data_IF_034978007056
#
_entry.id   IF_034978007056
#
_cell.length_a   1.000
_cell.length_b   1.000
_cell.length_c   1.000
_cell.angle_alpha   90.00
_cell.angle_beta   90.00
_cell.angle_gamma   90.00
#
_symmetry.space_group_name_H-M   'P 1'
#
loop_
_entity.id
_entity.type
_entity.pdbx_description
1 polymer ?
#
# COMPACT_ATOMS: atom_id res chain seq x y z
N UNK A 1 -8.74 -84.62 4.10
CA UNK A 1 -7.66 -83.67 4.57
C UNK A 1 -6.53 -83.30 3.28
N UNK A 2 -6.29 -82.10 2.91
CA UNK A 2 -7.12 -80.56 2.62
C UNK A 2 -6.14 -80.09 2.14
N UNK A 3 -6.71 -79.63 1.10
CA UNK A 3 -6.31 -78.39 0.14
C UNK A 3 -4.71 -77.93 -0.29
N UNK A 4 -4.31 -77.85 -1.62
CA UNK A 4 -3.98 -76.87 -2.21
C UNK A 4 -4.19 -75.86 -2.48
N UNK A 5 -3.59 -74.91 -1.17
CA UNK A 5 -3.42 -73.65 -1.15
C UNK A 5 -2.50 -72.85 -3.07
N UNK A 6 -2.88 -72.36 -3.73
CA UNK A 6 -2.80 -71.22 -4.72
C UNK A 6 -2.51 -69.76 -3.92
N UNK A 7 -1.31 -69.50 -3.97
CA UNK A 7 -1.37 -68.04 -4.18
C UNK A 7 -1.45 -67.24 -5.02
N UNK A 8 -2.47 -66.58 -5.00
CA UNK A 8 -2.76 -65.61 -5.95
C UNK A 8 -1.77 -64.24 -5.83
N UNK A 9 -1.16 -63.53 -7.09
CA UNK A 9 -0.47 -62.09 -6.73
C UNK A 9 -1.50 -61.24 -6.71
N UNK A 10 -1.18 -59.77 -5.66
CA UNK A 10 -2.59 -59.26 -6.04
C UNK A 10 -2.50 -58.26 -7.42
N UNK A 11 -3.43 -58.25 -7.95
CA UNK A 11 -3.37 -57.25 -9.14
C UNK A 11 -2.64 -55.81 -9.11
N UNK A 12 -1.61 -55.53 -10.17
CA UNK A 12 -0.69 -54.28 -10.33
C UNK A 12 -2.08 -53.43 -9.83
N UNK A 13 -2.03 -52.82 -9.24
CA UNK A 13 -2.87 -51.43 -9.18
C UNK A 13 -2.33 -50.13 -9.97
N UNK A 14 -2.76 -50.10 -11.36
CA UNK A 14 -2.28 -49.36 -12.55
C UNK A 14 -2.41 -47.52 -11.58
N UNK A 15 -1.20 -47.14 -11.44
CA UNK A 15 -0.90 -45.70 -11.16
C UNK A 15 -1.95 -44.62 -12.36
N UNK A 16 -2.52 -44.05 -11.97
CA UNK A 16 -3.56 -43.84 -13.17
C UNK A 16 -2.40 -42.65 -13.82
N UNK A 17 -2.73 -42.30 -14.81
CA UNK A 17 -1.92 -41.29 -15.82
C UNK A 17 -1.51 -40.03 -15.15
N UNK A 18 0.15 -39.37 -15.34
CA UNK A 18 0.26 -38.64 -14.86
C UNK A 18 -0.66 -37.53 -15.00
N UNK A 19 -1.39 -36.68 -14.49
CA UNK A 19 -2.08 -35.21 -15.59
C UNK A 19 -1.47 -34.24 -15.95
N UNK A 20 -1.18 -34.41 -17.04
CA UNK A 20 -0.07 -33.12 -17.62
C UNK A 20 -0.79 -32.18 -17.26
N UNK A 21 0.33 -31.12 -16.86
CA UNK A 21 0.11 -30.00 -16.49
C UNK A 21 -0.44 -29.18 -17.03
N UNK A 22 -1.04 -28.81 -18.37
CA UNK A 22 -1.40 -28.50 -19.25
C UNK A 22 -2.96 -28.59 -18.79
N UNK A 23 -3.26 -29.67 -18.66
CA UNK A 23 -4.90 -29.04 -17.89
C UNK A 23 -5.61 -29.23 -16.82
N UNK A 24 -4.16 -29.22 -15.13
CA UNK A 24 -4.47 -28.07 -14.27
C UNK A 24 -4.63 -27.13 -14.82
N UNK A 25 -4.23 -26.12 -15.25
CA UNK A 25 -4.16 -25.01 -15.04
C UNK A 25 -5.38 -23.60 -15.73
N UNK A 26 -5.81 -24.75 -16.63
CA UNK A 26 -7.31 -24.15 -16.95
C UNK A 26 -8.46 -24.48 -15.80
N UNK A 27 -7.75 -25.40 -14.86
CA UNK A 27 -8.91 -25.41 -13.74
C UNK A 27 -8.57 -25.37 -12.75
N UNK A 28 -7.88 -24.49 -12.61
CA UNK A 28 -7.16 -24.11 -11.12
C UNK A 28 -8.11 -22.40 -10.46
N UNK A 29 -8.56 -21.95 -11.58
CA UNK A 29 -9.88 -21.00 -11.20
C UNK A 29 -11.04 -21.66 -10.36
N UNK A 30 -10.87 -23.47 -10.48
CA UNK A 30 -11.98 -24.13 -9.70
C UNK A 30 -11.59 -24.60 -8.41
N UNK A 31 -10.21 -24.94 -8.28
CA UNK A 31 -8.93 -25.64 -7.30
C UNK A 31 -8.90 -24.95 -5.88
N UNK A 32 -9.27 -25.30 -5.04
CA UNK A 32 -8.97 -24.77 -3.71
C UNK A 32 -7.67 -25.32 -3.11
N UNK A 33 -7.25 -24.12 -2.33
CA UNK A 33 -5.53 -24.05 -2.65
C UNK A 33 -5.15 -22.70 -1.67
N UNK A 34 -3.95 -23.17 -1.10
CA UNK A 34 -3.07 -21.68 -0.81
C UNK A 34 -1.83 -21.30 -1.37
N UNK A 35 -1.45 -20.16 -1.46
CA UNK A 35 -0.48 -19.59 -2.00
C UNK A 35 0.44 -18.87 -0.88
N UNK A 36 2.10 -19.16 -1.08
CA UNK A 36 2.41 -18.67 -0.68
C UNK A 36 3.41 -18.22 -1.51
N UNK A 37 4.61 -17.41 -1.33
CA UNK A 37 5.80 -16.58 -1.63
C UNK A 37 6.82 -17.30 -0.70
N UNK A 38 8.01 -18.04 -1.75
CA UNK A 38 8.87 -18.51 -0.58
C UNK A 38 10.10 -17.33 -0.84
N UNK A 39 11.21 -17.27 0.39
CA UNK A 39 12.24 -16.45 0.23
C UNK A 39 13.13 -16.10 -1.00
N UNK A 40 12.87 -17.55 -1.88
CA UNK A 40 14.00 -18.07 -3.73
C UNK A 40 12.93 -16.63 -4.38
N UNK A 41 11.87 -16.12 -3.78
CA UNK A 41 10.74 -15.32 -4.76
C UNK A 41 10.29 -16.03 -5.46
N UNK A 42 10.04 -17.58 -5.32
CA UNK A 42 9.35 -18.83 -5.90
C UNK A 42 7.83 -18.65 -5.31
N UNK A 43 6.89 -18.65 -6.29
CA UNK A 43 5.06 -18.73 -5.85
C UNK A 43 4.89 -20.41 -5.72
N UNK A 44 4.80 -20.75 -4.50
CA UNK A 44 4.46 -21.91 -3.93
C UNK A 44 2.52 -22.30 -4.14
N UNK A 45 1.72 -22.60 -4.52
CA UNK A 45 0.71 -23.03 -4.62
C UNK A 45 0.26 -24.50 -4.01
N UNK A 46 -0.14 -24.53 -2.77
CA UNK A 46 -0.18 -25.96 -2.13
C UNK A 46 -1.84 -26.65 -2.28
N UNK A 47 -2.60 -27.30 -2.85
CA UNK A 47 -3.80 -27.59 -3.11
C UNK A 47 -4.18 -28.40 -1.85
N UNK A 48 -5.84 -27.95 -1.72
CA UNK A 48 -5.94 -28.93 -0.63
C UNK A 48 -6.54 -30.43 -0.96
N UNK A 49 -6.82 -30.73 0.29
CA UNK A 49 -6.92 -32.21 0.44
C UNK A 49 -8.14 -32.70 -0.07
N UNK A 50 -9.10 -31.48 -0.50
CA UNK A 50 -10.51 -32.24 -0.97
C UNK A 50 -10.57 -33.24 -1.94
N UNK A 51 -9.69 -33.68 -2.87
CA UNK A 51 -9.71 -34.51 -4.00
C UNK A 51 -8.76 -35.28 -3.30
N UNK A 52 -9.14 -36.87 -3.09
CA UNK A 52 -8.55 -37.92 -2.57
C UNK A 52 -7.07 -38.08 -4.02
N UNK A 53 -7.39 -37.70 -5.16
CA UNK A 53 -6.62 -38.11 -5.90
C UNK A 53 -5.47 -37.52 -5.67
N UNK A 54 -5.31 -36.18 -5.20
CA UNK A 54 -4.45 -34.40 -5.15
C UNK A 54 -4.25 -34.57 -4.00
N UNK A 55 -4.46 -35.45 -2.52
CA UNK A 55 -3.92 -35.01 -1.17
C UNK A 55 -2.20 -34.87 -0.86
N UNK A 56 -2.38 -33.13 -0.64
CA UNK A 56 -0.97 -32.57 -0.34
C UNK A 56 0.03 -32.38 -1.60
N UNK A 57 -0.68 -32.66 -2.64
CA UNK A 57 -0.04 -31.91 -3.71
C UNK A 57 0.53 -30.61 -4.01
N UNK A 58 2.19 -30.01 -3.67
CA UNK A 58 2.60 -29.00 -3.61
C UNK A 58 2.77 -28.36 -5.22
N UNK A 59 2.05 -27.14 -5.69
CA UNK A 59 2.90 -27.16 -7.23
C UNK A 59 3.73 -26.31 -7.00
N UNK A 60 5.05 -25.90 -6.99
CA UNK A 60 6.19 -24.75 -7.05
C UNK A 60 6.06 -24.23 -8.45
N UNK A 61 6.06 -22.72 -8.82
CA UNK A 61 6.38 -22.04 -9.74
C UNK A 61 7.70 -21.37 -9.75
N UNK A 62 8.22 -21.68 -10.33
CA UNK A 62 9.51 -20.64 -10.06
C UNK A 62 9.58 -19.67 -11.65
N UNK A 63 8.93 -18.17 -10.86
CA UNK A 63 8.66 -17.43 -11.59
C UNK A 63 9.13 -15.89 -11.18
N UNK A 64 9.00 -14.88 -11.95
CA UNK A 64 9.40 -13.96 -11.12
C UNK A 64 8.10 -12.58 -11.77
N UNK A 65 7.68 -11.74 -10.45
CA UNK A 65 6.92 -10.34 -10.67
C UNK A 65 6.92 -10.12 -11.75
N UNK A 66 6.11 -10.24 -13.17
CA UNK A 66 6.25 -9.10 -14.40
C UNK A 66 5.37 -7.72 -14.62
N UNK A 67 4.48 -8.14 -13.56
CA UNK A 67 3.39 -6.93 -13.22
C UNK A 67 2.64 -6.86 -12.15
N UNK A 68 2.10 -5.43 -11.36
CA UNK A 68 1.48 -5.18 -10.52
C UNK A 68 0.49 -3.99 -10.90
N UNK A 69 -0.75 -4.04 -10.49
CA UNK A 69 -1.66 -3.30 -10.68
C UNK A 69 -2.13 -3.13 -9.64
N UNK A 70 -3.48 -2.51 -9.15
CA UNK A 70 -4.07 -2.13 -7.72
C UNK A 70 -4.43 -3.31 -7.39
N UNK A 71 -5.22 -4.03 -7.99
CA UNK A 71 -5.37 -5.87 -7.61
C UNK A 71 -5.42 -6.55 -8.43
N UNK A 72 -4.16 -6.46 -8.78
CA UNK A 72 -3.34 -7.59 -9.78
C UNK A 72 -2.28 -8.14 -9.44
N UNK A 73 -1.56 -9.01 -9.34
CA UNK A 73 -0.30 -9.62 -9.34
C UNK A 73 -0.16 -10.20 -10.33
N UNK A 74 0.92 -10.16 -11.33
CA UNK A 74 1.28 -11.12 -12.26
C UNK A 74 2.59 -11.85 -12.49
N UNK A 75 2.67 -12.98 -12.54
CA UNK A 75 4.02 -13.55 -12.41
C UNK A 75 4.29 -14.57 -13.76
N UNK A 76 5.45 -13.92 -14.33
CA UNK A 76 5.88 -14.74 -15.46
C UNK A 76 6.30 -15.98 -15.12
N UNK A 77 6.55 -17.26 -15.72
CA UNK A 77 7.14 -18.24 -15.39
C UNK A 77 7.55 -19.19 -16.75
N UNK A 78 8.07 -19.57 -16.90
CA UNK A 78 8.83 -20.70 -17.85
C UNK A 78 8.47 -22.24 -17.67
N UNK A 79 7.97 -22.76 -18.76
CA UNK A 79 6.75 -24.33 -18.47
C UNK A 79 7.77 -25.09 -19.26
N UNK A 80 8.38 -25.98 -19.47
CA UNK A 80 9.27 -26.72 -20.40
C UNK A 80 8.19 -27.93 -20.70
N UNK A 81 7.25 -27.82 -22.16
CA UNK A 81 6.77 -28.76 -22.38
C UNK A 81 7.16 -30.66 -22.90
N UNK A 82 6.28 -31.50 -22.87
CA UNK A 82 6.78 -32.45 -23.04
C UNK A 82 7.82 -32.99 -24.40
N UNK A 83 7.76 -31.84 -25.53
CA UNK A 83 8.29 -31.94 -26.60
C UNK A 83 10.15 -30.82 -26.16
N UNK A 84 9.96 -30.91 -24.91
CA UNK A 84 10.90 -29.67 -24.39
C UNK A 84 11.09 -28.51 -25.19
N UNK A 85 9.86 -27.87 -25.50
CA UNK A 85 9.75 -26.16 -25.75
C UNK A 85 9.81 -25.76 -24.44
N UNK A 86 10.44 -24.49 -24.87
CA UNK A 86 9.85 -23.43 -23.73
C UNK A 86 8.88 -22.56 -23.66
N UNK A 87 7.69 -22.69 -23.12
CA UNK A 87 7.01 -21.76 -23.22
C UNK A 87 6.74 -20.56 -22.10
N UNK A 88 6.91 -19.28 -22.42
CA UNK A 88 6.23 -17.96 -21.26
C UNK A 88 4.91 -18.42 -21.18
N UNK A 89 4.77 -18.43 -19.59
CA UNK A 89 3.21 -18.21 -19.37
C UNK A 89 2.85 -17.16 -17.82
N UNK A 90 1.83 -16.66 -18.21
CA UNK A 90 1.50 -15.36 -16.79
C UNK A 90 0.85 -16.32 -15.97
N UNK A 91 0.58 -16.09 -14.58
CA UNK A 91 -0.43 -16.00 -13.63
C UNK A 91 -0.67 -15.12 -13.09
N UNK A 92 -1.78 -14.73 -13.58
CA UNK A 92 -2.61 -13.48 -12.79
C UNK A 92 -3.02 -13.70 -11.28
N UNK A 93 -3.10 -13.06 -10.01
CA UNK A 93 -3.74 -13.11 -8.69
C UNK A 93 -4.27 -11.75 -8.48
N UNK A 94 -5.67 -12.27 -8.41
CA UNK A 94 -6.91 -11.01 -7.89
C UNK A 94 -6.18 -10.72 -6.49
N UNK A 95 -6.57 -9.65 -6.01
CA UNK A 95 -6.32 -9.35 -4.31
C UNK A 95 -6.05 -7.70 -4.22
N UNK A 96 -5.37 -7.88 -2.81
CA UNK A 96 -5.62 -5.95 -2.79
C UNK A 96 -4.04 -5.80 -2.05
N UNK A 97 -3.79 -4.50 -2.94
CA UNK A 97 -1.78 -4.47 -1.86
C UNK A 97 -2.51 -3.89 -0.62
N UNK A 98 -1.51 -3.85 0.45
CA UNK A 98 -0.71 -3.16 1.96
C UNK A 98 0.25 -3.04 2.02
N UNK A 99 0.33 -2.46 3.11
CA UNK A 99 1.60 -2.58 4.15
C UNK A 99 1.26 -3.46 5.27
N UNK A 100 2.13 -4.26 5.62
CA UNK A 100 1.90 -5.15 7.25
C UNK A 100 2.13 -4.18 7.77
N UNK A 101 2.12 -5.08 9.25
CA UNK A 101 2.57 -3.89 10.54
C UNK A 101 4.20 -3.90 10.81
N UNK A 102 4.99 -4.17 10.13
CA UNK A 102 6.66 -3.63 9.87
C UNK A 102 6.69 -2.97 8.23
N UNK A 103 5.41 -2.85 8.04
CA UNK A 103 5.65 -1.56 7.03
C UNK A 103 5.98 -1.92 5.47
N UNK A 104 5.86 -3.53 5.52
CA UNK A 104 6.58 -4.33 4.43
C UNK A 104 5.72 -4.45 3.39
N UNK A 105 5.82 -4.62 2.18
CA UNK A 105 4.85 -4.56 1.15
C UNK A 105 4.35 -5.71 0.81
N UNK A 106 3.08 -5.94 1.07
CA UNK A 106 2.49 -7.76 0.89
C UNK A 106 0.77 -7.25 0.04
N UNK A 107 0.99 -8.24 -0.72
CA UNK A 107 -0.40 -9.06 -1.90
C UNK A 107 -1.02 -9.69 -0.65
N UNK A 108 -2.72 -9.61 -0.30
CA UNK A 108 -3.58 -10.31 0.09
C UNK A 108 -3.99 -11.19 -1.47
N UNK A 109 -4.22 -12.17 -1.62
CA UNK A 109 -4.82 -12.82 -3.09
C UNK A 109 -6.06 -13.26 -2.26
N UNK A 110 -7.10 -13.02 -3.02
CA UNK A 110 -8.56 -13.25 -2.95
C UNK A 110 -8.71 -14.85 -3.26
N UNK A 111 -9.22 -15.98 -2.34
CA UNK A 111 -9.80 -16.96 -2.67
C UNK A 111 -11.06 -17.15 -2.97
N UNK A 112 -11.51 -18.46 -3.35
CA UNK A 112 -13.11 -18.39 -3.66
C UNK A 112 -13.89 -18.90 -2.04
N UNK A 113 -12.94 -19.09 -1.30
CA UNK A 113 -13.54 -19.27 -0.01
C UNK A 113 -13.76 -18.08 1.05
N UNK A 114 -13.60 -17.02 0.18
CA UNK A 114 -13.61 -15.61 1.17
C UNK A 114 -12.33 -15.18 1.96
N UNK A 115 -11.78 -16.35 1.99
CA UNK A 115 -10.32 -16.03 2.96
C UNK A 115 -8.76 -15.32 2.18
N UNK A 116 -8.25 -14.26 2.56
CA UNK A 116 -6.97 -14.47 1.90
C UNK A 116 -5.97 -15.19 2.26
N UNK A 117 -4.89 -15.13 1.17
CA UNK A 117 -3.35 -15.53 1.11
C UNK A 117 -2.76 -14.54 0.97
N UNK A 118 -1.54 -14.83 2.31
CA UNK A 118 -0.55 -13.42 2.19
C UNK A 118 0.43 -13.54 1.64
N UNK A 119 0.96 -12.71 0.44
CA UNK A 119 2.53 -12.59 -0.45
C UNK A 119 3.07 -11.42 0.00
N UNK A 120 4.28 -11.91 1.17
CA UNK A 120 4.96 -10.48 1.70
C UNK A 120 6.19 -10.58 1.12
N UNK A 121 6.49 -9.37 0.46
CA UNK A 121 7.92 -8.93 -0.66
C UNK A 121 8.74 -9.06 0.37
N UNK A 122 10.11 -8.89 0.06
CA UNK A 122 11.35 -9.07 0.59
C UNK A 122 11.85 -7.34 -0.37
N UNK A 123 12.44 -6.35 -0.07
CA UNK A 123 12.41 -5.00 -0.29
C UNK A 123 12.18 -4.25 0.47
N UNK A 124 12.70 -2.87 -0.22
CA UNK A 124 12.17 -1.39 0.98
C UNK A 124 11.89 -0.63 -0.44
N UNK A 125 10.96 0.36 0.56
CA UNK A 125 10.43 1.39 0.09
C UNK A 125 11.01 2.36 -0.52
N UNK A 126 10.85 3.43 -1.85
CA UNK A 126 11.51 4.90 -2.17
C UNK A 126 10.41 5.28 -2.53
N UNK A 127 11.00 6.53 -2.68
CA UNK A 127 9.54 7.45 -3.12
C UNK A 127 10.55 8.62 -3.92
N UNK A 128 9.69 8.48 -5.41
CA UNK A 128 10.25 9.18 -6.48
C UNK A 128 10.61 10.68 -6.18
N UNK A 129 11.16 11.16 -7.37
CA UNK A 129 10.71 12.74 -7.42
C UNK A 129 9.53 13.29 -7.69
N UNK A 130 8.66 12.45 -8.09
CA UNK A 130 6.95 12.83 -8.05
C UNK A 130 6.10 12.60 -6.97
N UNK A 131 6.46 12.15 -5.91
CA UNK A 131 5.54 11.81 -4.68
C UNK A 131 5.33 10.42 -5.14
N UNK A 132 5.55 9.49 -5.94
CA UNK A 132 4.94 8.27 -5.95
C UNK A 132 5.83 7.27 -5.42
N UNK A 133 5.27 6.27 -5.01
CA UNK A 133 6.03 5.01 -4.20
C UNK A 133 6.10 4.27 -4.88
N UNK A 134 7.59 3.87 -4.42
CA UNK A 134 8.16 2.65 -5.46
C UNK A 134 8.98 1.67 -3.83
N UNK A 135 8.87 0.03 -5.02
CA UNK A 135 9.14 -0.66 -3.81
C UNK A 135 10.41 -1.44 -4.89
N UNK A 136 11.94 -1.28 -4.48
CA UNK A 136 12.76 -1.95 -4.54
C UNK A 136 12.84 -3.40 -3.96
N UNK A 137 12.45 -4.08 -4.80
CA UNK A 137 12.72 -5.69 -4.47
C UNK A 137 14.32 -6.12 -4.07
N UNK A 138 14.43 -6.83 -3.15
CA UNK A 138 15.79 -7.29 -3.13
C UNK A 138 16.77 -8.08 -3.80
N UNK A 139 17.68 -8.25 -4.46
CA UNK A 139 18.01 -8.84 -5.41
C UNK A 139 18.31 -10.02 -4.77
N UNK A 140 18.07 -11.41 -5.97
CA UNK A 140 18.08 -13.12 -5.57
C UNK A 140 19.73 -12.94 -6.08
N UNK A 141 20.78 -14.18 -5.24
CA UNK A 141 21.40 -14.53 -5.45
C UNK A 141 21.60 -14.50 -7.23
N UNK A 142 22.46 -13.79 -7.88
CA UNK A 142 22.44 -14.37 -8.85
C UNK A 142 21.67 -13.45 -10.48
N UNK A 143 20.80 -13.11 -10.00
CA UNK A 143 20.13 -11.46 -10.76
C UNK A 143 20.64 -10.96 -10.92
N UNK A 144 21.56 -9.72 -11.87
CA UNK A 144 21.86 -8.37 -11.94
C UNK A 144 20.47 -7.51 -12.25
N UNK A 145 19.55 -7.94 -12.52
CA UNK A 145 18.40 -6.31 -12.52
C UNK A 145 17.97 -6.55 -10.76
N UNK A 146 17.99 -5.12 -10.85
CA UNK A 146 17.07 -4.74 -9.68
C UNK A 146 15.63 -4.32 -10.52
N UNK A 147 14.60 -5.30 -9.50
CA UNK A 147 13.21 -4.94 -9.70
C UNK A 147 12.63 -3.54 -9.24
N UNK A 148 12.04 -2.87 -10.13
CA UNK A 148 11.04 -1.90 -9.18
C UNK A 148 9.66 -2.06 -9.41
N UNK A 149 8.92 -1.76 -8.44
CA UNK A 149 7.92 -2.03 -8.57
C UNK A 149 7.37 -0.72 -8.33
N UNK A 150 6.33 0.11 -9.47
CA UNK A 150 5.94 1.17 -9.23
C UNK A 150 4.63 1.47 -8.37
N UNK A 151 3.94 1.93 -7.94
CA UNK A 151 2.46 2.50 -7.79
C UNK A 151 2.03 3.64 -8.26
N UNK A 152 1.00 4.11 -8.80
CA UNK A 152 0.40 4.95 -8.84
C UNK A 152 -0.24 4.96 -7.58
N UNK A 153 -0.60 6.58 -7.40
CA UNK A 153 -1.63 6.68 -6.29
C UNK A 153 -1.52 8.44 -5.79
N UNK A 154 -1.77 8.36 -4.41
CA UNK A 154 -1.88 9.51 -3.90
C UNK A 154 -1.28 9.67 -2.47
N UNK A 155 -1.01 10.68 -1.65
CA UNK A 155 -1.15 10.74 -0.30
C UNK A 155 -1.83 11.04 0.16
N UNK A 156 -2.47 10.97 1.28
CA UNK A 156 -3.35 11.30 2.61
C UNK A 156 -3.07 11.19 3.89
N UNK A 157 -2.93 11.93 4.77
CA UNK A 157 -2.56 12.58 6.17
C UNK A 157 -3.97 11.85 7.13
N UNK A 158 -3.86 10.83 7.53
CA UNK A 158 -5.16 9.95 8.50
C UNK A 158 -4.63 10.49 9.99
N UNK A 159 -4.01 10.49 10.15
CA UNK A 159 -3.22 10.81 11.75
C UNK A 159 -2.16 11.28 11.97
N UNK A 160 -1.56 11.86 13.06
CA UNK A 160 -0.23 12.46 13.52
C UNK A 160 0.44 11.28 13.71
N UNK A 161 0.67 10.00 13.33
CA UNK A 161 1.60 9.33 13.43
C UNK A 161 1.06 8.41 12.06
N UNK A 162 0.29 8.72 11.22
CA UNK A 162 -0.08 8.07 10.18
C UNK A 162 0.04 8.28 8.76
N UNK A 163 0.53 7.99 7.91
CA UNK A 163 0.09 8.40 6.62
C UNK A 163 -0.73 7.22 5.71
N UNK A 164 -0.92 7.42 4.30
CA UNK A 164 -1.41 6.40 3.61
C UNK A 164 -0.86 6.98 2.08
N UNK A 165 -1.00 5.95 1.18
CA UNK A 165 -0.70 6.23 -0.10
C UNK A 165 -2.04 5.68 -0.46
N UNK A 166 -2.78 6.06 -1.41
CA UNK A 166 -3.82 5.01 -1.77
C UNK A 166 -3.80 5.14 -2.94
N UNK A 167 -4.13 3.77 -4.18
CA UNK A 167 -3.67 3.31 -5.39
C UNK A 167 -4.55 4.05 -6.19
N UNK A 168 -3.80 4.29 -7.42
CA UNK A 168 -4.86 4.88 -8.61
C UNK A 168 -5.79 3.46 -8.65
N UNK A 169 -7.22 4.11 -9.30
CA UNK A 169 -7.86 2.99 -9.57
C UNK A 169 -8.32 2.17 -8.56
N UNK A 170 -8.08 1.77 -7.21
CA UNK A 170 -8.72 1.23 -5.95
C UNK A 170 -9.22 1.90 -4.91
N UNK A 171 -10.51 1.34 -4.55
CA UNK A 171 -10.52 1.93 -3.09
C UNK A 171 -10.22 1.11 -1.43
N UNK A 172 -10.01 -0.14 -2.61
CA UNK A 172 -9.49 -1.50 -1.27
C UNK A 172 -8.16 -1.71 -1.11
N UNK A 173 -7.06 -0.83 -2.09
CA UNK A 173 -5.79 -0.73 -1.77
C UNK A 173 -5.09 0.61 -1.30
N UNK A 174 -4.81 0.26 -0.57
CA UNK A 174 -3.59 1.23 -0.36
C UNK A 174 -2.59 0.95 0.96
N UNK A 175 -1.15 1.67 1.11
CA UNK A 175 -0.06 1.72 1.84
C UNK A 175 -0.36 2.15 3.12
N UNK A 176 -0.70 1.94 4.25
CA UNK A 176 -1.08 2.19 5.45
C UNK A 176 0.75 2.24 5.97
N UNK A 177 1.19 3.65 6.70
CA UNK A 177 2.42 3.50 7.13
C UNK A 177 2.09 4.59 8.29
N UNK A 178 2.68 3.65 9.55
CA UNK A 178 3.15 4.45 11.04
C UNK A 178 4.47 5.18 10.55
N UNK A 179 4.40 6.61 10.91
CA UNK A 179 5.51 7.94 10.59
C UNK A 179 4.72 8.82 11.41
N UNK A 180 6.04 9.42 11.87
CA UNK A 180 6.60 10.55 12.89
C UNK A 180 6.13 11.43 12.28
N UNK A 181 5.39 12.68 12.32
CA UNK A 181 5.70 13.96 11.91
C UNK A 181 7.31 14.77 12.21
N UNK A 182 7.80 15.25 11.31
CA UNK A 182 9.04 15.43 12.16
C UNK A 182 9.48 17.14 12.18
N UNK A 183 8.38 17.86 12.60
CA UNK A 183 8.33 19.04 12.74
C UNK A 183 7.27 19.95 12.82
N UNK A 184 6.52 20.26 13.86
CA UNK A 184 5.41 19.88 14.54
C UNK A 184 4.49 21.30 14.29
N UNK A 185 5.68 22.61 14.17
CA UNK A 185 5.50 23.82 12.87
C UNK A 185 5.84 24.03 11.83
N UNK A 186 5.43 24.48 10.92
CA UNK A 186 5.68 24.95 9.50
C UNK A 186 5.06 25.80 9.15
N UNK A 187 5.90 26.43 8.63
CA UNK A 187 5.73 27.90 7.64
C UNK A 187 5.09 27.18 6.29
N UNK A 188 3.78 28.10 5.86
CA UNK A 188 2.91 27.41 5.13
C UNK A 188 3.79 28.04 3.05
N UNK A 189 4.85 29.09 3.72
CA UNK A 189 5.66 29.39 2.30
C UNK A 189 6.93 28.05 2.28
N UNK A 190 6.98 27.29 2.92
CA UNK A 190 8.08 26.12 2.84
C UNK A 190 7.83 24.83 1.81
N UNK A 191 6.27 25.05 2.17
CA UNK A 191 5.56 24.07 0.86
C UNK A 191 6.08 22.87 0.72
N UNK A 192 6.22 22.37 2.07
CA UNK A 192 6.71 21.21 2.87
C UNK A 192 5.61 20.65 3.95
N UNK A 193 5.63 19.42 3.20
CA UNK A 193 5.46 17.89 4.60
C UNK A 193 6.45 17.08 4.77
N UNK A 194 7.04 16.95 5.78
CA UNK A 194 8.20 15.84 6.76
C UNK A 194 7.96 15.13 7.29
N UNK A 195 7.57 13.94 6.86
CA UNK A 195 7.51 13.09 7.62
C UNK A 195 8.70 11.65 8.02
N UNK A 196 8.75 11.06 8.87
CA UNK A 196 9.39 9.55 9.63
C UNK A 196 8.70 8.45 9.39
N UNK A 197 9.36 7.61 8.22
CA UNK A 197 8.34 6.60 8.27
C UNK A 197 9.67 5.19 8.83
N UNK A 198 9.17 4.43 9.98
CA UNK A 198 10.28 3.29 10.44
C UNK A 198 9.77 1.86 9.03
N UNK A 199 10.69 1.84 8.34
CA UNK A 199 10.32 0.39 7.29
C UNK A 199 11.18 -0.86 7.82
N UNK A 200 10.29 -1.92 7.89
CA UNK A 200 11.27 -3.30 7.98
C UNK A 200 11.54 -3.62 7.46
N UNK A 201 12.62 -4.34 7.03
CA UNK A 201 13.22 -5.52 6.26
C UNK A 201 13.29 -6.51 6.75
N UNK A 202 13.68 -7.71 5.58
CA UNK A 202 13.33 -9.29 5.89
C UNK A 202 13.96 -9.81 7.43
N UNK A 203 14.97 -9.09 7.47
CA UNK A 203 16.23 -9.41 8.94
C UNK A 203 15.30 -9.00 10.50
N UNK A 204 14.15 -8.12 9.86
CA UNK A 204 13.88 -7.90 11.38
C UNK A 204 14.29 -6.33 11.58
N UNK A 205 15.85 -5.51 10.63
CA UNK A 205 16.20 -4.70 10.81
C UNK A 205 15.28 -3.50 10.23
N UNK A 206 15.14 -2.66 10.97
CA UNK A 206 14.29 -1.05 10.53
C UNK A 206 14.83 -0.19 9.94
N UNK A 207 14.72 0.55 8.71
CA UNK A 207 15.35 1.46 8.61
C UNK A 207 13.90 2.86 8.48
N UNK A 208 14.52 3.42 9.47
CA UNK A 208 13.60 5.43 9.31
C UNK A 208 13.97 5.81 7.83
N UNK A 209 13.14 6.29 7.49
CA UNK A 209 13.28 6.98 5.93
C UNK A 209 12.29 8.24 5.89
N UNK A 210 13.19 9.13 5.53
CA UNK A 210 12.46 10.14 5.55
C UNK A 210 11.22 10.31 3.99
N UNK A 211 10.24 11.10 4.59
CA UNK A 211 9.05 10.83 3.43
C UNK A 211 9.23 12.63 3.11
N UNK A 212 9.19 13.30 1.98
CA UNK A 212 8.98 14.74 1.85
C UNK A 212 8.33 15.03 1.09
N UNK A 213 6.85 15.68 1.47
CA UNK A 213 5.98 15.60 0.26
C UNK A 213 6.07 17.46 -0.03
N UNK A 214 6.50 17.59 -1.58
CA UNK A 214 6.80 19.11 -1.56
C UNK A 214 5.06 19.18 -2.65
N UNK A 215 4.44 20.34 -1.74
CA UNK A 215 3.07 21.28 -2.83
C UNK A 215 3.37 22.35 -2.05
N UNK A 216 1.39 22.92 -2.09
CA UNK A 216 1.41 24.39 -1.76
C UNK A 216 0.21 24.44 -0.93
N UNK A 217 0.32 25.11 0.43
CA UNK A 217 -0.42 25.18 1.34
C UNK A 217 -1.58 26.39 0.98
N UNK A 218 -2.84 26.27 1.25
CA UNK A 218 -3.46 27.02 0.69
C UNK A 218 -4.85 27.02 2.22
N UNK A 219 -5.59 28.55 2.68
CA UNK A 219 -6.37 28.37 3.69
C UNK A 219 -7.66 29.03 2.55
N UNK A 220 -8.41 28.04 2.79
CA UNK A 220 -10.10 27.83 1.94
C UNK A 220 -10.93 28.41 2.84
N UNK A 221 -12.03 29.37 2.42
CA UNK A 221 -13.16 29.92 2.80
C UNK A 221 -13.94 29.64 3.74
N UNK A 222 -13.77 27.94 4.07
CA UNK A 222 -14.60 27.17 4.68
C UNK A 222 -13.85 27.16 6.22
N UNK A 223 -12.35 28.36 6.11
CA UNK A 223 -11.51 27.37 7.66
C UNK A 223 -11.26 26.53 7.70
N UNK A 224 -11.14 26.00 6.18
CA UNK A 224 -10.06 24.34 6.17
C UNK A 224 -8.58 24.92 5.36
N UNK A 225 -7.89 24.24 5.96
CA UNK A 225 -6.40 24.21 4.85
C UNK A 225 -5.92 22.87 4.17
N UNK A 226 -5.80 22.97 3.37
CA UNK A 226 -5.18 22.16 2.23
C UNK A 226 -3.51 22.20 1.73
N UNK A 227 -3.59 21.04 1.63
CA UNK A 227 -1.75 20.89 0.79
C UNK A 227 -1.72 20.30 -0.17
N UNK A 228 -1.81 21.04 -1.16
CA UNK A 228 -1.62 20.34 -2.66
C UNK A 228 -0.63 19.87 -3.30
N UNK A 229 -0.62 18.78 -3.96
CA UNK A 229 0.52 18.05 -4.02
C UNK A 229 0.59 17.69 -5.73
N UNK A 230 0.98 17.84 -6.50
CA UNK A 230 1.51 17.96 -7.67
C UNK A 230 1.75 16.15 -7.97
N UNK A 231 1.45 15.34 -8.90
CA UNK A 231 2.07 14.15 -9.34
C UNK A 231 2.32 14.58 -10.79
N UNK A 232 3.53 13.12 -11.01
CA UNK A 232 3.71 13.09 -12.69
C UNK A 232 2.92 13.10 -13.89
N UNK A 233 1.66 12.27 -13.68
CA UNK A 233 0.47 13.14 -14.60
C UNK A 233 -0.05 14.26 -14.92
N UNK A 234 0.58 14.99 -13.51
CA UNK A 234 -0.20 16.20 -14.22
C UNK A 234 -1.37 16.56 -13.19
N UNK A 235 -1.84 15.49 -12.46
CA UNK A 235 -3.15 15.58 -11.55
C UNK A 235 -2.69 16.26 -10.31
N UNK A 236 -3.93 17.46 -9.56
CA UNK A 236 -3.07 18.13 -8.31
C UNK A 236 -3.70 17.18 -7.19
N UNK A 237 -3.09 16.86 -5.94
CA UNK A 237 -4.02 16.12 -5.09
C UNK A 237 -4.15 16.99 -4.09
N UNK A 238 -5.35 17.63 -3.23
CA UNK A 238 -5.53 18.27 -1.55
C UNK A 238 -5.42 17.34 -0.92
N UNK A 239 -4.43 17.29 0.13
CA UNK A 239 -4.80 16.44 1.65
C UNK A 239 -5.66 18.04 2.37
N UNK A 240 -6.55 17.39 2.95
CA UNK A 240 -7.25 18.56 3.32
C UNK A 240 -7.70 18.71 4.74
N UNK A 241 -7.03 19.47 5.68
CA UNK A 241 -7.19 19.30 7.23
C UNK A 241 -8.21 20.26 7.32
N UNK A 242 -9.05 20.46 8.48
CA UNK A 242 -9.59 21.21 9.50
C UNK A 242 -8.79 22.35 10.46
N UNK A 243 -9.12 22.77 11.36
CA UNK A 243 -7.84 23.59 12.12
C UNK A 243 -8.33 24.41 13.26
N UNK A 244 -7.98 24.78 14.10
CA UNK A 244 -8.24 26.04 14.94
C UNK A 244 -7.40 27.15 14.43
N UNK A 245 -7.67 28.05 14.49
CA UNK A 245 -7.13 29.22 14.60
C UNK A 245 -6.88 30.20 15.08
N UNK A 246 -5.49 30.99 15.51
CA UNK A 246 -5.35 31.60 16.52
C UNK A 246 -4.06 33.09 15.55
N UNK A 247 -4.76 34.02 16.03
CA UNK A 247 -4.20 35.02 15.37
C UNK A 247 -2.41 35.11 16.56
N UNK A 248 -1.51 35.12 16.01
CA UNK A 248 0.19 35.34 16.78
C UNK A 248 0.18 36.38 16.70
N UNK A 249 0.56 37.35 15.23
CA UNK A 249 0.47 38.48 15.14
C UNK A 249 -0.56 39.11 14.27
N UNK A 250 -0.56 40.90 14.25
CA UNK A 250 -1.16 41.64 13.12
C UNK A 250 -0.98 41.08 11.83
N UNK A 251 0.31 40.23 11.61
CA UNK A 251 0.41 39.61 9.72
C UNK A 251 0.26 38.45 9.80
N UNK A 252 -0.18 37.32 10.52
CA UNK A 252 0.35 35.60 11.29
C UNK A 252 -1.00 35.07 11.43
N UNK A 253 -1.49 34.33 10.95
CA UNK A 253 -2.40 33.29 11.09
C UNK A 253 -1.81 31.31 11.19
N UNK A 254 -1.60 31.27 12.47
CA UNK A 254 -1.34 29.94 12.98
C UNK A 254 -2.70 29.54 12.96
N UNK A 255 -2.64 27.78 12.17
CA UNK A 255 -3.46 26.82 12.13
C UNK A 255 -3.46 25.60 12.72
N UNK A 256 -3.71 25.33 13.73
CA UNK A 256 -3.64 24.02 14.61
C UNK A 256 -4.61 22.84 13.63
N UNK A 257 -3.94 21.97 12.67
CA UNK A 257 -4.35 21.31 11.89
C UNK A 257 -5.00 20.07 12.81
N UNK A 258 -6.03 19.74 12.28
CA UNK A 258 -6.62 18.47 12.81
C UNK A 258 -7.56 17.82 11.46
N UNK A 259 -7.74 16.45 12.26
CA UNK A 259 -7.94 15.45 10.82
C UNK A 259 -9.47 15.64 10.85
N UNK A 260 -10.16 14.85 9.65
CA UNK A 260 -11.49 14.79 9.90
C UNK A 260 -12.50 13.65 10.29
N UNK A 261 -11.94 13.26 11.41
CA UNK A 261 -12.40 12.43 12.78
C UNK A 261 -12.28 13.66 13.85
N UNK A 262 -12.02 14.77 13.56
CA UNK A 262 -11.31 15.95 15.09
C UNK A 262 -10.46 15.20 15.84
N UNK A 263 -9.01 14.57 15.44
CA UNK A 263 -8.40 14.23 16.00
C UNK A 263 -7.12 15.33 15.74
N UNK A 264 -6.35 16.28 16.81
CA UNK A 264 -5.91 16.77 16.59
C UNK A 264 -4.11 16.52 15.78
N UNK A 265 -3.56 17.11 14.93
CA UNK A 265 -2.36 15.80 13.92
C UNK A 265 -1.24 16.71 15.15
N UNK A 266 -1.26 17.36 15.77
CA UNK A 266 0.03 18.19 16.39
C UNK A 266 0.87 18.64 15.38
N UNK A 267 0.07 19.73 14.44
CA UNK A 267 0.92 20.51 13.43
C UNK A 267 0.39 21.86 13.61
N UNK A 268 1.27 22.65 13.39
CA UNK A 268 0.96 23.95 12.92
C UNK A 268 1.15 24.30 12.39
N UNK A 269 0.38 24.86 10.82
CA UNK A 269 1.26 25.86 10.27
C UNK A 269 1.12 27.01 10.16
N UNK A 270 1.89 28.11 9.67
CA UNK A 270 1.82 29.40 10.09
C UNK A 270 1.71 30.15 8.63
N UNK A 271 0.56 31.17 8.12
CA UNK A 271 0.24 31.70 6.85
C UNK A 271 0.83 33.00 7.49
N UNK A 272 1.84 33.81 6.67
CA UNK A 272 2.04 34.90 6.71
C UNK A 272 1.31 35.84 5.51
N UNK A 273 1.01 37.26 5.43
CA UNK A 273 0.80 38.14 4.83
C UNK A 273 1.02 37.95 3.21
N UNK A 274 2.52 37.78 3.02
CA UNK A 274 2.99 36.68 1.59
C UNK A 274 2.22 36.08 0.76
N UNK A 275 1.74 35.05 1.62
CA UNK A 275 0.85 34.05 1.74
C UNK A 275 -0.77 34.43 1.16
N UNK A 276 -1.01 35.45 1.86
CA UNK A 276 -2.48 35.86 2.19
C UNK A 276 -2.54 37.43 2.14
N UNK A 277 -2.52 37.70 0.54
CA UNK A 277 -2.39 38.93 0.21
C UNK A 277 -3.64 40.02 0.47
N UNK A 278 -4.60 39.33 0.37
CA UNK A 278 -6.06 39.59 0.76
C UNK A 278 -6.75 39.18 1.85
N UNK A 279 -6.40 38.86 2.98
CA UNK A 279 -6.62 38.36 4.20
C UNK A 279 -6.44 39.75 5.49
N UNK A 280 -7.96 39.24 6.00
CA UNK A 280 -7.85 40.79 6.85
C UNK A 280 -8.30 39.74 8.11
N UNK A 281 -7.51 39.60 8.95
CA UNK A 281 -8.01 39.40 10.38
C UNK A 281 -8.93 40.02 10.94
N UNK A 282 -9.69 39.48 12.07
CA UNK A 282 -10.76 39.81 12.68
C UNK A 282 -10.36 39.65 13.99
N UNK A 283 -10.80 40.90 15.23
CA UNK A 283 -11.69 40.52 16.40
C UNK A 283 -12.65 41.11 16.84
N UNK A 284 -13.72 40.37 17.29
CA UNK A 284 -14.79 40.89 17.30
C UNK A 284 -15.39 40.25 19.07
N UNK A 285 -15.10 41.13 19.88
CA UNK A 285 -15.99 41.31 21.17
C UNK A 285 -17.35 41.11 20.79
N UNK A 286 -17.79 39.86 21.30
CA UNK A 286 -19.67 40.07 21.35
C UNK A 286 -19.35 40.37 23.20
N UNK A 287 -20.35 41.00 23.39
CA UNK A 287 -20.72 40.85 25.03
C UNK A 287 -22.53 41.18 25.17
N UNK A 288 -23.05 40.27 25.32
CA UNK A 288 -24.26 39.64 25.71
C UNK A 288 -24.61 40.03 27.11
N UNK A 289 -25.74 40.56 27.73
CA UNK A 289 -25.72 40.80 28.97
C UNK A 289 -25.02 39.91 30.35
N UNK A 290 -24.82 38.55 29.98
CA UNK A 290 -24.39 37.84 30.81
C UNK A 290 -22.86 36.63 29.91
N UNK A 291 -22.15 37.73 29.03
CA UNK A 291 -21.20 36.42 28.35
C UNK A 291 -20.39 37.24 27.53
N UNK A 292 -19.36 37.54 27.88
CA UNK A 292 -18.32 38.03 27.21
C UNK A 292 -17.51 36.96 26.35
N UNK A 293 -17.75 37.18 24.63
CA UNK A 293 -16.70 36.35 23.90
C UNK A 293 -16.07 36.86 22.81
N UNK A 294 -14.95 36.42 23.20
CA UNK A 294 -13.86 37.08 22.15
C UNK A 294 -13.45 36.05 20.94
N UNK A 295 -14.49 36.30 19.62
CA UNK A 295 -14.14 35.98 18.56
C UNK A 295 -13.37 36.15 17.92
N UNK A 296 -12.09 35.52 17.15
CA UNK A 296 -11.18 35.92 16.58
C UNK A 296 -11.39 35.04 15.29
N UNK A 297 -11.09 35.50 13.89
CA UNK A 297 -11.93 35.17 12.36
C UNK A 297 -10.84 35.76 11.51
N UNK A 298 -10.44 34.97 9.94
CA UNK A 298 -10.04 35.50 9.03
C UNK A 298 -10.92 35.68 8.11
N UNK A 299 -11.15 36.69 7.71
CA UNK A 299 -11.85 37.53 6.31
C UNK A 299 -10.84 37.56 5.45
N UNK A 300 -10.92 36.27 4.05
CA UNK A 300 -10.66 36.33 2.78
C UNK A 300 -11.28 37.00 1.98
N UNK A 301 -11.11 38.52 1.09
CA UNK A 301 -11.47 39.11 0.58
C UNK A 301 -10.47 38.41 -0.97
N UNK A 302 -11.69 38.30 -2.06
CA UNK A 302 -11.39 37.52 -3.04
C UNK A 302 -12.37 38.67 -3.96
#
# INVERSE_FOLDING_TARGET
MSVLGSRSRPPHRRLPPAVSPDGLWRRMSSLEGRWKLTKGRELTYTLRETDERFASRTVSLRGAITRADAHTLVFGFRQVDRTRLRTAQELSLSGRWQADARNRLTFLVERADGVEDRLTLSGGWEIGPHHELRYRAQRGAGDRAERLLRFDGAWDVTGADRIVYRLAGSTRSAFEFRAALQSPSLFAREGRLVYQVGMGLERGTSRRQRVTLFGAWKLNRDRSVSFEVPYADGRVQAIRFEGTFSSARRDRVAVALITRRHEPLGLTVTFTRDVLPDAKLFLRLRQDAEEQAVMGGVQVRF
#
